data_IF_989309240529
#
_entry.id   IF_989309240529
#
_cell.length_a   1.000
_cell.length_b   1.000
_cell.length_c   1.000
_cell.angle_alpha   90.00
_cell.angle_beta   90.00
_cell.angle_gamma   90.00
#
_symmetry.space_group_name_H-M   'P 1'
#
loop_
_entity.id
_entity.type
_entity.pdbx_description
1 polymer ?
#
# COMPACT_ATOMS: atom_id res chain seq x y z
N UNK A 1 -7.52 -22.41 -7.11
CA UNK A 1 -7.35 -20.95 -6.85
C UNK A 1 -5.86 -20.81 -6.82
N UNK A 2 -5.47 -19.66 -7.91
CA UNK A 2 -3.92 -19.42 -8.11
C UNK A 2 -3.04 -19.20 -7.06
N UNK A 3 -1.83 -19.42 -6.15
CA UNK A 3 -1.38 -19.21 -5.19
C UNK A 3 -0.76 -17.60 -5.30
N UNK A 4 -0.26 -17.33 -6.37
CA UNK A 4 -0.12 -15.86 -6.24
C UNK A 4 -1.09 -14.55 -6.35
N UNK A 5 -2.39 -14.90 -6.85
CA UNK A 5 -3.64 -14.57 -6.90
C UNK A 5 -3.99 -14.44 -5.16
N UNK A 6 -4.13 -15.54 -4.38
CA UNK A 6 -4.65 -15.30 -2.96
C UNK A 6 -3.13 -14.15 -2.50
N UNK A 7 -2.16 -14.04 -2.83
CA UNK A 7 -1.32 -13.42 -2.06
C UNK A 7 -1.08 -12.06 -2.43
N UNK A 8 -1.70 -11.74 -3.62
CA UNK A 8 -2.13 -10.76 -4.22
C UNK A 8 -3.71 -9.63 -3.63
N UNK A 9 -4.52 -10.69 -3.63
CA UNK A 9 -5.67 -10.20 -3.07
C UNK A 9 -5.57 -10.18 -1.14
N UNK A 10 -5.10 -10.99 -0.67
CA UNK A 10 -4.47 -10.71 0.62
C UNK A 10 -3.54 -9.00 0.77
N UNK A 11 -2.72 -9.09 0.01
CA UNK A 11 -2.20 -7.76 -0.17
C UNK A 11 -2.88 -6.59 -0.13
N UNK A 12 -3.76 -6.49 -1.25
CA UNK A 12 -5.13 -5.55 -1.48
C UNK A 12 -5.48 -5.15 -0.26
N UNK A 13 -6.20 -6.49 0.21
CA UNK A 13 -6.70 -6.24 1.69
C UNK A 13 -5.89 -5.34 2.54
N UNK A 14 -4.93 -6.13 2.79
CA UNK A 14 -3.98 -5.24 4.59
C UNK A 14 -3.83 -4.06 3.77
N UNK A 15 -3.94 -3.34 2.58
CA UNK A 15 -3.36 -2.27 2.13
C UNK A 15 -5.37 -1.40 2.71
N UNK A 16 -5.84 -2.00 2.27
CA UNK A 16 -7.54 -1.47 2.35
C UNK A 16 -7.79 -0.84 3.72
N UNK A 17 -7.13 -1.90 4.49
CA UNK A 17 -7.13 -1.48 5.98
C UNK A 17 -6.67 -0.63 6.50
N UNK A 18 -5.58 -0.43 5.96
CA UNK A 18 -4.45 0.90 6.53
C UNK A 18 -5.15 2.14 5.87
N UNK A 19 -6.09 2.37 4.55
CA UNK A 19 -6.62 3.35 3.71
C UNK A 19 -8.05 3.60 4.50
N UNK A 20 -8.42 2.56 5.13
CA UNK A 20 -9.50 2.78 5.83
C UNK A 20 -9.70 3.02 7.51
N UNK A 21 -8.57 2.82 7.95
CA UNK A 21 -8.48 3.52 9.15
C UNK A 21 -7.85 4.99 9.22
N UNK A 22 -6.89 4.83 8.16
CA UNK A 22 -6.71 6.82 7.99
C UNK A 22 -8.18 7.60 7.87
N UNK A 23 -8.81 6.84 6.80
CA UNK A 23 -10.20 7.74 7.14
C UNK A 23 -10.70 8.38 8.06
N UNK A 24 -10.64 7.37 9.39
CA UNK A 24 -11.10 7.86 10.80
C UNK A 24 -9.81 9.00 11.41
N UNK A 25 -8.75 8.78 11.17
CA UNK A 25 -7.96 9.89 11.45
C UNK A 25 -7.18 10.92 10.66
N UNK A 26 -8.18 11.49 9.78
CA UNK A 26 -7.63 12.64 8.82
C UNK A 26 -6.91 13.46 8.94
N UNK A 27 -6.90 14.02 10.21
CA UNK A 27 -6.05 14.98 10.89
C UNK A 27 -4.67 14.92 10.79
N UNK A 28 -4.33 13.06 10.93
CA UNK A 28 -3.28 12.96 10.77
C UNK A 28 -2.64 12.68 9.57
N UNK A 29 -3.18 12.81 8.41
CA UNK A 29 -2.90 12.77 7.11
C UNK A 29 -1.53 13.09 7.04
N UNK A 30 -0.63 13.20 6.25
CA UNK A 30 0.22 14.16 6.00
C UNK A 30 0.23 13.83 4.41
N UNK A 31 0.28 15.53 3.92
CA UNK A 31 0.45 15.42 2.61
C UNK A 31 1.43 16.12 2.00
N UNK A 32 2.26 15.92 0.68
CA UNK A 32 3.61 16.45 0.12
C UNK A 32 3.26 16.22 -1.00
N UNK A 33 3.32 17.31 -1.87
CA UNK A 33 3.87 17.47 -3.28
C UNK A 33 4.58 17.09 -4.15
N UNK A 34 4.72 16.49 -4.98
CA UNK A 34 5.72 16.35 -6.23
C UNK A 34 5.79 16.96 -7.34
N UNK A 35 4.69 17.51 -7.22
CA UNK A 35 4.55 18.40 -9.10
C UNK A 35 3.13 19.15 -8.85
N UNK A 36 3.09 19.94 -10.20
CA UNK A 36 1.94 20.56 -10.15
C UNK A 36 0.65 19.16 -10.29
N UNK A 37 -0.22 19.24 -9.66
CA UNK A 37 -1.23 18.67 -9.47
C UNK A 37 -0.62 17.09 -8.86
N UNK A 38 0.27 17.16 -8.31
CA UNK A 38 1.05 15.18 -8.06
C UNK A 38 1.19 15.81 -6.48
N UNK A 39 0.30 14.45 -5.75
CA UNK A 39 0.44 14.64 -4.27
C UNK A 39 0.76 13.30 -3.90
N UNK A 40 1.34 12.77 -2.83
CA UNK A 40 1.34 11.58 -2.03
C UNK A 40 1.24 11.64 -0.42
N UNK A 41 0.01 10.66 -0.19
CA UNK A 41 0.11 11.08 1.28
C UNK A 41 0.40 10.01 1.74
N UNK A 42 0.86 10.26 3.07
CA UNK A 42 1.31 9.74 4.01
C UNK A 42 0.77 7.90 3.98
N UNK A 43 -0.57 8.05 3.67
CA UNK A 43 -1.28 6.55 3.46
C UNK A 43 -1.21 6.08 2.46
N UNK A 44 -0.79 6.83 1.33
CA UNK A 44 -0.51 5.93 0.06
C UNK A 44 0.86 5.09 0.50
N UNK A 45 2.04 5.84 0.80
CA UNK A 45 3.43 5.25 1.63
C UNK A 45 2.93 4.00 2.15
N UNK A 46 2.39 4.23 3.50
CA UNK A 46 2.00 3.13 4.63
C UNK A 46 1.41 2.11 3.79
N UNK A 47 0.24 2.34 2.27
CA UNK A 47 -0.30 1.48 1.69
C UNK A 47 0.49 0.13 1.13
N UNK A 48 1.31 1.12 0.30
CA UNK A 48 2.63 0.42 -0.83
C UNK A 48 3.59 -0.36 -0.05
N UNK A 49 4.27 -0.17 1.35
CA UNK A 49 4.58 -0.87 2.56
C UNK A 49 4.03 -2.29 2.84
N UNK A 50 2.96 -1.98 3.01
CA UNK A 50 1.96 -3.19 3.73
C UNK A 50 2.13 -3.97 2.20
N UNK A 51 1.47 -4.00 1.39
CA UNK A 51 1.42 -4.56 -0.26
C UNK A 51 3.04 -5.13 -0.47
N UNK A 52 3.88 -4.61 -0.29
CA UNK A 52 5.10 -4.90 -0.31
C UNK A 52 5.57 -6.06 0.60
N UNK A 53 5.54 -5.82 1.98
CA UNK A 53 5.83 -6.61 3.01
C UNK A 53 4.72 -8.29 2.79
N UNK A 54 3.08 -7.87 2.56
CA UNK A 54 2.70 -9.26 2.60
C UNK A 54 3.44 -9.48 1.22
N UNK A 55 3.61 -9.08 0.16
CA UNK A 55 4.33 -10.11 -0.99
C UNK A 55 5.79 -10.45 -0.63
N UNK A 56 6.50 -9.89 -0.12
CA UNK A 56 7.79 -10.43 0.49
C UNK A 56 7.78 -11.91 1.49
N UNK A 57 7.00 -11.50 2.01
CA UNK A 57 6.62 -13.04 2.97
C UNK A 57 6.65 -14.34 2.13
N UNK A 58 5.70 -14.22 1.08
CA UNK A 58 5.52 -15.39 0.54
C UNK A 58 6.55 -15.53 -0.84
N UNK A 59 6.84 -14.58 -1.29
CA UNK A 59 8.02 -14.39 -2.18
C UNK A 59 8.95 -13.23 -2.08
N UNK A 60 10.04 -13.74 -1.61
CA UNK A 60 11.06 -12.41 -0.84
C UNK A 60 11.97 -12.06 -2.49
N UNK A 61 12.30 -12.93 -3.21
CA UNK A 61 13.02 -13.16 -4.85
C UNK A 61 12.24 -12.31 -5.71
N UNK A 62 11.14 -12.18 -5.59
CA UNK A 62 10.37 -11.09 -6.38
C UNK A 62 10.31 -9.77 -6.74
N UNK A 63 11.10 -9.17 -7.59
CA UNK A 63 11.49 -7.76 -7.94
C UNK A 63 9.52 -7.11 -7.91
N UNK A 64 9.46 -6.38 -7.50
CA UNK A 64 8.57 -5.13 -7.35
C UNK A 64 8.66 -3.91 -7.70
N UNK A 65 7.72 -3.65 -8.85
CA UNK A 65 7.72 -2.13 -9.06
C UNK A 65 6.83 -1.54 -8.88
N UNK A 66 7.51 -0.18 -8.19
CA UNK A 66 5.75 0.60 -7.59
C UNK A 66 6.21 2.02 -8.60
N UNK A 67 5.09 3.23 -8.46
CA UNK A 67 5.52 4.37 -9.03
C UNK A 67 6.55 5.75 -8.36
#
# INVERSE_FOLDING_TARGET
MHPMLNIAVRAARTAGKVIVRSIEQLDKVEIESKGTNDFVTSVDISSEEAIIETIRKSYPDHTIIGE
#
